data_IF_424827944117
#
_entry.id   IF_424827944117
#
_cell.length_a   1.000
_cell.length_b   1.000
_cell.length_c   1.000
_cell.angle_alpha   90.00
_cell.angle_beta   90.00
_cell.angle_gamma   90.00
#
_symmetry.space_group_name_H-M   'P 1'
#
loop_
_entity.id
_entity.type
_entity.pdbx_description
1 polymer ?
#
# COMPACT_ATOMS: atom_id res chain seq x y z
N UNK A 1 -26.70 12.05 -20.04
CA UNK A 1 -26.53 11.07 -20.51
C UNK A 1 -24.89 11.00 -20.65
N UNK A 2 -24.45 9.71 -19.63
CA UNK A 2 -23.10 9.77 -19.50
C UNK A 2 -22.60 8.54 -20.80
N UNK A 3 -21.51 9.10 -21.10
CA UNK A 3 -21.31 7.95 -22.96
C UNK A 3 -20.46 6.75 -21.53
N UNK A 4 -20.94 5.92 -22.13
CA UNK A 4 -20.20 4.60 -21.33
C UNK A 4 -19.05 4.40 -21.80
N UNK A 5 -17.63 4.39 -21.20
CA UNK A 5 -16.30 4.51 -21.72
C UNK A 5 -16.43 2.38 -22.24
N UNK A 6 -15.43 2.09 -22.82
CA UNK A 6 -15.18 0.80 -23.51
C UNK A 6 -14.42 -0.18 -22.50
N UNK A 7 -15.02 -1.08 -22.89
CA UNK A 7 -15.24 -2.51 -21.79
C UNK A 7 -13.36 -2.17 -21.82
N UNK A 8 -12.43 -3.22 -21.21
CA UNK A 8 -11.16 -3.50 -21.06
C UNK A 8 -11.51 -5.03 -21.50
N UNK A 9 -10.41 -4.85 -22.64
CA UNK A 9 -9.84 -5.86 -23.51
C UNK A 9 -9.23 -6.93 -22.22
N UNK A 10 -8.91 -8.06 -22.71
CA UNK A 10 -7.95 -8.96 -22.38
C UNK A 10 -6.62 -8.40 -22.39
N UNK A 11 -6.27 -8.33 -23.99
CA UNK A 11 -4.68 -7.33 -24.29
C UNK A 11 -4.31 -6.17 -23.14
N UNK A 12 -5.49 -5.36 -23.17
CA UNK A 12 -5.55 -4.08 -21.98
C UNK A 12 -4.92 -4.30 -20.96
N UNK A 13 -5.72 -5.59 -20.53
CA UNK A 13 -5.26 -5.79 -18.98
C UNK A 13 -4.18 -6.75 -18.66
N UNK A 14 -3.47 -7.63 -19.57
CA UNK A 14 -1.92 -7.56 -20.04
C UNK A 14 -1.25 -6.60 -19.99
N UNK A 15 -1.28 -5.51 -20.91
CA UNK A 15 -0.80 -4.42 -20.95
C UNK A 15 -0.34 -3.67 -19.74
N UNK A 16 -1.64 -3.40 -18.73
CA UNK A 16 -1.78 -3.07 -17.35
C UNK A 16 -1.00 -3.35 -16.78
N UNK A 17 -0.77 -5.00 -16.27
CA UNK A 17 -0.01 -5.90 -15.53
C UNK A 17 1.58 -5.73 -15.69
N UNK A 18 1.80 -5.60 -17.24
CA UNK A 18 3.09 -5.31 -17.64
C UNK A 18 3.77 -4.52 -16.84
N UNK A 19 2.99 -2.88 -17.31
CA UNK A 19 3.42 -1.48 -16.75
C UNK A 19 3.00 -1.64 -15.19
N UNK A 20 2.56 -2.08 -15.20
CA UNK A 20 2.89 -2.12 -13.23
C UNK A 20 3.91 -2.68 -12.48
N UNK A 21 4.56 -3.67 -13.06
CA UNK A 21 5.54 -3.77 -12.30
C UNK A 21 6.47 -2.97 -12.11
N UNK A 22 6.79 -2.60 -12.86
CA UNK A 22 7.88 -1.27 -12.86
C UNK A 22 7.70 -0.49 -11.82
N UNK A 23 6.01 -0.21 -11.32
CA UNK A 23 5.83 0.38 -10.01
C UNK A 23 4.73 -0.25 -8.84
N UNK A 24 5.33 -1.56 -8.90
CA UNK A 24 4.28 -2.03 -7.69
C UNK A 24 4.92 -1.88 -6.56
N UNK A 25 6.02 -1.53 -6.10
CA UNK A 25 6.69 -1.82 -4.77
C UNK A 25 6.32 -0.62 -4.34
N UNK A 26 5.79 0.80 -4.83
CA UNK A 26 5.11 2.58 -4.44
C UNK A 26 3.68 1.89 -4.90
N UNK A 27 3.33 1.56 -5.54
CA UNK A 27 1.46 1.43 -5.51
C UNK A 27 1.02 0.55 -4.53
N UNK A 28 1.77 -0.63 -4.16
CA UNK A 28 1.32 -1.56 -3.18
C UNK A 28 1.79 -1.23 -1.85
N UNK A 29 2.81 0.13 -1.66
CA UNK A 29 3.11 0.12 -0.39
C UNK A 29 1.62 0.63 1.01
N UNK A 30 1.98 0.00 1.64
CA UNK A 30 0.58 -0.38 3.08
C UNK A 30 1.04 1.64 3.98
N UNK A 31 1.93 1.85 3.48
CA UNK A 31 2.67 3.30 4.26
C UNK A 31 1.76 4.47 3.91
N UNK A 32 1.18 4.98 4.64
CA UNK A 32 -0.15 6.28 4.62
C UNK A 32 0.35 7.61 4.66
N UNK A 33 1.85 7.78 5.17
CA UNK A 33 2.34 9.47 5.29
C UNK A 33 2.58 10.32 3.81
N UNK A 34 2.61 11.25 4.15
CA UNK A 34 2.20 12.14 3.06
C UNK A 34 3.35 11.75 1.97
N UNK A 35 4.11 11.80 2.15
CA UNK A 35 5.38 11.76 1.24
C UNK A 35 5.09 10.16 0.59
N UNK A 36 4.51 9.20 1.02
CA UNK A 36 4.17 7.73 0.34
C UNK A 36 2.56 7.86 -0.48
N UNK A 37 1.60 8.80 -0.04
CA UNK A 37 0.85 9.03 -0.66
C UNK A 37 1.43 10.31 -2.39
N UNK A 38 2.11 11.61 -2.18
CA UNK A 38 2.46 11.74 -2.80
C UNK A 38 3.38 11.23 -3.83
N UNK A 39 4.39 10.38 -3.18
CA UNK A 39 5.36 9.26 -4.10
C UNK A 39 4.20 8.45 -5.27
N UNK A 40 3.17 7.68 -4.21
CA UNK A 40 1.85 6.56 -4.87
C UNK A 40 1.59 7.50 -6.15
N UNK A 41 1.10 8.90 -5.85
CA UNK A 41 0.41 9.99 -6.95
C UNK A 41 1.24 9.74 -7.95
N UNK A 42 2.42 10.00 -8.08
CA UNK A 42 3.48 10.25 -8.77
C UNK A 42 3.44 8.92 -9.78
N UNK A 43 3.68 7.60 -9.31
CA UNK A 43 3.32 6.64 -9.58
C UNK A 43 2.74 5.58 -10.75
N UNK A 44 1.51 6.91 -9.99
CA UNK A 44 0.15 5.82 -10.75
C UNK A 44 0.15 7.17 -12.17
N UNK A 45 0.12 8.40 -11.89
CA UNK A 45 0.40 9.13 -13.35
C UNK A 45 1.57 8.42 -14.20
N UNK A 46 2.48 8.50 -14.28
CA UNK A 46 3.73 7.50 -14.48
C UNK A 46 3.15 6.30 -15.22
N UNK A 47 2.60 5.22 -14.41
CA UNK A 47 1.93 4.59 -15.04
C UNK A 47 1.22 5.02 -16.35
N UNK A 48 0.33 5.70 -15.74
CA UNK A 48 -1.19 5.98 -16.89
C UNK A 48 0.28 6.68 -18.21
N UNK A 49 0.95 7.56 -18.02
CA UNK A 49 1.11 7.87 -19.40
C UNK A 49 2.03 6.93 -19.94
N UNK A 50 2.75 5.73 -19.22
CA UNK A 50 3.54 4.41 -20.19
C UNK A 50 1.94 3.98 -20.86
N UNK A 51 1.12 3.50 -19.87
CA UNK A 51 0.04 2.71 -20.45
C UNK A 51 -0.39 3.14 -22.09
N UNK A 52 -0.68 4.80 -21.54
CA UNK A 52 -1.63 5.47 -22.37
C UNK A 52 -0.41 5.83 -23.74
N UNK A 53 1.08 5.55 -23.79
CA UNK A 53 1.69 5.71 -24.81
C UNK A 53 2.08 4.48 -26.03
N UNK A 54 0.98 3.28 -25.14
CA UNK A 54 0.95 1.74 -25.63
C UNK A 54 -0.16 1.58 -26.22
N UNK A 55 -0.90 2.17 -25.66
CA UNK A 55 -2.35 1.44 -25.32
C UNK A 55 -3.17 2.19 -27.53
N UNK A 56 -3.44 0.85 -28.07
CA UNK A 56 -4.05 0.90 -29.09
C UNK A 56 -5.72 0.94 -29.79
N UNK A 57 -6.36 0.89 -28.06
CA UNK A 57 -7.99 1.16 -28.10
C UNK A 57 -8.01 2.51 -27.35
N UNK A 58 -7.46 3.60 -27.49
CA UNK A 58 -7.42 4.79 -27.31
C UNK A 58 -6.87 4.88 -25.49
N UNK A 59 -7.25 6.54 -25.17
CA UNK A 59 -6.79 7.22 -23.77
C UNK A 59 -7.99 6.75 -22.69
N UNK A 60 -6.88 6.00 -21.68
CA UNK A 60 -7.58 6.18 -20.28
C UNK A 60 -7.49 6.49 -19.30
N UNK A 61 -7.81 6.94 -18.50
CA UNK A 61 -7.86 7.65 -17.24
C UNK A 61 -6.81 6.92 -16.38
N UNK A 62 -6.15 7.82 -15.59
CA UNK A 62 -5.96 7.37 -14.12
C UNK A 62 -6.87 6.64 -13.41
N UNK A 63 -7.92 6.72 -13.14
CA UNK A 63 -8.83 6.42 -12.34
C UNK A 63 -9.66 4.96 -12.72
N UNK A 64 -9.73 4.79 -14.29
CA UNK A 64 -10.09 3.99 -14.34
C UNK A 64 -9.10 2.83 -14.61
N UNK A 65 -7.39 2.86 -14.58
CA UNK A 65 -6.55 1.85 -14.42
C UNK A 65 -6.22 1.54 -12.93
N UNK A 66 -6.88 2.66 -12.15
CA UNK A 66 -6.95 2.31 -10.89
C UNK A 66 -7.73 1.51 -10.54
N UNK A 67 -9.08 1.96 -10.17
CA UNK A 67 -10.36 0.49 -10.64
C UNK A 67 -9.77 -0.40 -11.53
N UNK A 68 -9.18 -0.39 -12.38
CA UNK A 68 -9.00 -2.01 -12.77
C UNK A 68 -8.07 -2.91 -12.52
N UNK A 69 -6.95 -2.11 -12.07
CA UNK A 69 -5.97 -3.13 -11.43
C UNK A 69 -6.54 -3.72 -9.93
N UNK A 70 -6.96 -2.72 -9.39
CA UNK A 70 -7.61 -2.97 -8.03
C UNK A 70 -9.02 -3.98 -8.48
N UNK A 71 -9.74 -4.23 -9.39
CA UNK A 71 -10.55 -4.95 -9.57
C UNK A 71 -9.53 -6.45 -9.97
N UNK A 72 -8.89 -6.48 -10.90
CA UNK A 72 -7.69 -7.60 -10.96
C UNK A 72 -7.15 -7.95 -9.97
N UNK A 73 -6.44 -7.40 -8.95
CA UNK A 73 -6.01 -8.09 -8.02
C UNK A 73 -7.06 -8.49 -7.26
N UNK A 74 -8.50 -8.01 -6.87
CA UNK A 74 -9.71 -9.06 -5.98
C UNK A 74 -9.70 -10.36 -6.57
N UNK A 75 -10.14 -10.25 -8.25
CA UNK A 75 -10.06 -11.12 -8.95
C UNK A 75 -9.52 -12.35 -8.70
N UNK A 76 -8.07 -12.10 -8.61
CA UNK A 76 -7.14 -12.93 -8.41
C UNK A 76 -7.20 -13.25 -7.25
N UNK A 77 -7.40 -12.95 -6.22
CA UNK A 77 -7.20 -13.33 -4.86
C UNK A 77 -8.54 -14.20 -4.44
N UNK A 78 -9.47 -13.97 -5.05
CA UNK A 78 -10.92 -14.38 -5.14
C UNK A 78 -10.67 -15.98 -5.77
N UNK A 79 -10.41 -15.57 -6.84
CA UNK A 79 -10.32 -17.20 -7.81
C UNK A 79 -9.24 -18.54 -6.74
N UNK A 80 -8.19 -17.72 -6.75
CA UNK A 80 -7.28 -18.51 -5.89
C UNK A 80 -7.79 -19.11 -4.50
N UNK A 81 -8.22 -18.25 -3.73
CA UNK A 81 -9.07 -18.58 -2.63
C UNK A 81 -9.91 -20.20 -2.90
N UNK A 82 -11.09 -19.72 -3.90
CA UNK A 82 -12.02 -20.66 -4.48
C UNK A 82 -11.14 -21.66 -4.85
N UNK A 83 -10.32 -21.63 -5.67
CA UNK A 83 -9.68 -23.06 -5.97
C UNK A 83 -8.09 -23.84 -4.81
N UNK A 84 -8.41 -23.36 -3.77
CA UNK A 84 -7.21 -23.68 -3.11
C UNK A 84 -8.51 -24.48 -2.16
N UNK A 85 -9.79 -23.85 -1.98
CA UNK A 85 -10.79 -24.15 -1.12
C UNK A 85 -11.28 -25.40 -1.84
N UNK A 86 -11.55 -25.41 -3.23
CA UNK A 86 -12.04 -26.70 -4.01
C UNK A 86 -11.27 -27.61 -3.74
N UNK A 87 -9.90 -27.60 -3.76
CA UNK A 87 -8.47 -28.50 -3.85
C UNK A 87 -8.88 -29.62 -2.34
N UNK A 88 -9.52 -28.76 -1.63
CA UNK A 88 -9.66 -29.83 0.11
C UNK A 88 -10.94 -30.39 -0.03
N UNK A 89 -12.03 -29.79 -1.06
CA UNK A 89 -13.37 -30.48 -0.60
C UNK A 89 -13.50 -31.54 -1.52
N UNK A 90 -12.75 -32.15 -2.73
CA UNK A 90 -12.77 -32.79 -3.51
C UNK A 90 -12.82 -34.51 -3.09
N UNK A 91 -14.15 -35.48 -2.46
CA UNK A 91 -13.92 -36.85 -2.18
C UNK A 91 -13.75 -37.36 -3.58
N UNK A 92 -12.85 -37.08 -4.36
CA UNK A 92 -12.39 -38.44 -5.13
C UNK A 92 -12.90 -37.50 -6.68
N UNK A 93 -13.37 -36.25 -6.85
CA UNK A 93 -13.63 -35.71 -8.07
C UNK A 93 -12.13 -34.97 -8.49
N UNK A 94 -12.62 -34.56 -9.92
CA UNK A 94 -11.40 -33.98 -10.72
C UNK A 94 -11.62 -32.64 -10.70
N UNK A 95 -11.08 -31.90 -10.25
CA UNK A 95 -10.87 -30.52 -10.01
C UNK A 95 -10.64 -29.51 -11.58
N UNK A 96 -11.20 -28.87 -11.24
CA UNK A 96 -11.51 -27.85 -12.52
C UNK A 96 -10.78 -26.51 -12.06
N UNK A 97 -9.60 -25.96 -12.34
CA UNK A 97 -9.14 -24.57 -11.71
C UNK A 97 -10.02 -23.29 -12.55
N UNK A 98 -10.85 -22.17 -11.81
CA UNK A 98 -10.83 -20.81 -12.31
C UNK A 98 -10.45 -19.98 -12.36
N UNK A 99 -8.63 -19.94 -11.93
CA UNK A 99 -7.51 -18.61 -11.88
C UNK A 99 -7.15 -18.77 -13.38
N UNK A 100 -7.15 -18.10 -13.97
CA UNK A 100 -6.70 -17.68 -15.42
C UNK A 100 -5.43 -17.30 -15.27
N UNK A 101 -4.90 -17.10 -16.26
CA UNK A 101 -3.15 -16.76 -16.99
C UNK A 101 -3.13 -14.76 -16.49
N UNK A 102 -4.22 -14.31 -16.25
CA UNK A 102 -3.97 -13.11 -16.02
C UNK A 102 -4.16 -12.81 -14.54
N UNK A 103 -4.63 -14.01 -13.49
CA UNK A 103 -4.65 -14.00 -11.92
C UNK A 103 -3.34 -14.65 -11.51
N UNK A 104 -2.80 -15.08 -12.47
CA UNK A 104 -1.33 -15.90 -12.28
C UNK A 104 -0.19 -15.00 -12.37
N UNK A 105 -0.41 -13.92 -13.46
CA UNK A 105 0.39 -12.97 -13.51
C UNK A 105 0.27 -11.86 -12.14
N UNK A 106 -0.95 -11.56 -11.96
CA UNK A 106 -1.40 -10.65 -10.68
C UNK A 106 -1.06 -11.32 -9.89
N UNK A 107 -1.20 -12.42 -9.23
CA UNK A 107 -0.67 -13.37 -7.61
C UNK A 107 1.16 -12.79 -7.81
N UNK A 108 1.81 -13.70 -9.10
CA UNK A 108 2.95 -13.37 -9.40
C UNK A 108 3.89 -11.56 -8.96
N UNK A 109 2.99 -10.50 -9.25
CA UNK A 109 3.39 -9.01 -8.70
C UNK A 109 3.12 -9.39 -7.42
N UNK A 110 2.08 -9.98 -6.83
CA UNK A 110 1.53 -9.57 -5.62
C UNK A 110 2.85 -10.70 -4.44
N UNK A 111 2.87 -11.63 -4.83
CA UNK A 111 3.49 -12.74 -3.82
C UNK A 111 4.73 -12.12 -3.02
N UNK A 112 5.28 -11.11 -3.89
CA UNK A 112 6.87 -11.01 -2.70
C UNK A 112 6.32 -10.28 -1.71
N UNK A 113 5.15 -9.36 -1.33
CA UNK A 113 4.53 -8.97 -0.21
C UNK A 113 3.62 -10.08 0.89
N UNK A 114 3.68 -11.12 0.86
CA UNK A 114 2.98 -12.16 1.34
C UNK A 114 3.48 -13.23 1.89
N UNK A 115 4.95 -12.94 2.37
CA UNK A 115 5.59 -13.73 3.00
C UNK A 115 4.69 -14.33 3.90
N UNK A 116 4.36 -15.32 4.74
CA UNK A 116 3.79 -15.37 6.00
C UNK A 116 4.83 -14.98 7.56
N UNK A 117 4.34 -14.61 8.67
CA UNK A 117 5.28 -14.01 9.37
C UNK A 117 5.33 -15.38 10.33
N UNK A 118 6.61 -15.79 10.75
CA UNK A 118 6.59 -16.68 11.66
C UNK A 118 6.47 -16.44 13.47
N UNK A 119 5.13 -17.30 13.40
CA UNK A 119 4.44 -16.65 14.53
C UNK A 119 5.04 -17.69 15.77
N UNK A 120 6.59 -17.87 16.15
CA UNK A 120 7.26 -18.73 17.14
C UNK A 120 6.13 -18.90 18.91
N UNK A 121 4.88 -17.99 18.70
CA UNK A 121 4.33 -18.21 19.96
C UNK A 121 2.65 -18.12 19.62
N UNK A 122 2.51 -18.15 18.19
CA UNK A 122 0.69 -18.87 18.52
C UNK A 122 0.41 -20.39 18.68
N UNK A 123 1.22 -21.06 19.09
CA UNK A 123 1.11 -22.78 19.00
C UNK A 123 0.19 -22.62 20.61
N UNK A 124 -0.89 -22.53 20.73
CA UNK A 124 -1.12 -22.56 21.92
C UNK A 124 -0.78 -23.67 23.12
N UNK A 125 0.41 -23.13 23.93
CA UNK A 125 1.37 -23.72 24.32
C UNK A 125 0.45 -24.25 25.90
N UNK A 126 -0.11 -25.39 26.74
CA UNK A 126 -0.64 -25.59 27.00
C UNK A 126 -0.02 -25.14 28.68
N UNK A 127 -0.55 -24.19 29.05
CA UNK A 127 -0.39 -23.04 30.42
C UNK A 127 -0.56 -23.88 31.78
N UNK A 128 -1.34 -25.47 31.47
CA UNK A 128 -1.66 -26.63 32.73
C UNK A 128 -0.31 -27.75 33.13
N UNK A 129 1.02 -26.87 33.25
CA UNK A 129 1.96 -27.72 33.69
C UNK A 129 2.54 -27.14 35.10
N UNK A 130 1.34 -25.98 35.86
CA UNK A 130 2.44 -25.61 37.12
C UNK A 130 1.38 -26.21 38.35
N UNK A 131 2.10 -27.45 38.77
CA UNK A 131 1.55 -28.37 39.55
C UNK A 131 1.40 -27.69 40.80
N UNK A 132 0.49 -26.60 40.90
CA UNK A 132 0.59 -25.76 42.62
C UNK A 132 0.56 -26.12 43.52
N UNK A 133 1.59 -26.59 44.16
CA UNK A 133 0.91 -26.81 45.76
C UNK A 133 0.53 -26.13 46.44
N UNK A 134 -0.56 -26.17 47.01
CA UNK A 134 -1.12 -25.34 48.71
C UNK A 134 0.06 -24.62 49.35
N UNK A 135 0.11 -23.93 49.57
CA UNK A 135 0.91 -23.08 50.86
C UNK A 135 0.15 -21.50 50.60
N UNK A 136 -1.16 -21.09 51.44
CA UNK A 136 -1.30 -20.40 52.25
C UNK A 136 -0.29 -19.14 52.71
N UNK A 137 -1.74 -18.40 51.68
CA UNK A 137 -1.77 -17.15 52.04
C UNK A 137 -1.21 -16.29 53.97
N UNK A 138 -0.46 -15.23 53.59
CA UNK A 138 -0.35 -13.74 54.50
C UNK A 138 -0.37 -12.82 53.88
N UNK A 139 -1.30 -11.74 54.42
CA UNK A 139 -1.52 -9.96 54.06
C UNK A 139 -0.42 -9.43 54.97
N UNK A 140 0.19 -8.58 54.02
CA UNK A 140 0.78 -7.11 55.01
C UNK A 140 1.41 -6.08 53.57
N UNK A 141 -0.07 -5.10 53.55
CA UNK A 141 0.54 -3.88 53.29
C UNK A 141 1.87 -2.16 53.32
N UNK A 142 2.12 -2.52 52.48
CA UNK A 142 3.03 -0.82 52.35
C UNK A 142 3.50 -0.86 50.98
N UNK A 143 2.60 0.66 50.76
CA UNK A 143 2.82 1.07 49.25
C UNK A 143 4.54 1.84 50.15
N UNK A 144 5.70 2.29 49.48
CA UNK A 144 6.59 3.59 49.15
C UNK A 144 6.80 3.45 47.82
N UNK A 145 6.73 4.58 46.65
CA UNK A 145 7.40 4.80 45.28
C UNK A 145 8.58 5.66 45.79
N UNK A 146 9.42 5.23 44.98
CA UNK A 146 11.14 5.54 44.53
C UNK A 146 11.71 4.96 43.19
N UNK A 147 11.98 6.01 42.10
CA UNK A 147 13.18 6.51 41.55
C UNK A 147 13.00 6.94 40.44
N UNK A 148 13.28 8.11 40.21
CA UNK A 148 12.72 9.48 39.23
C UNK A 148 14.00 8.90 38.13
N UNK A 149 14.12 9.27 36.81
CA UNK A 149 14.65 9.00 35.65
C UNK A 149 15.47 10.01 35.87
N UNK A 150 16.94 9.94 35.46
CA UNK A 150 17.78 11.15 35.21
C UNK A 150 18.01 10.69 33.69
N UNK A 151 17.98 11.73 32.69
CA UNK A 151 18.82 11.29 31.35
C UNK A 151 18.06 12.78 30.72
N UNK A 152 19.31 13.67 31.01
CA UNK A 152 19.20 15.00 30.90
C UNK A 152 19.93 14.74 29.15
N UNK A 153 19.63 15.44 27.87
CA UNK A 153 20.09 15.62 26.55
C UNK A 153 20.27 17.63 26.67
N UNK A 154 21.11 18.05 26.57
CA UNK A 154 21.16 19.12 26.23
C UNK A 154 20.62 19.52 24.66
N UNK A 155 20.38 21.04 24.88
CA UNK A 155 19.99 21.31 23.29
C UNK A 155 20.81 22.48 23.51
N UNK A 156 21.87 23.00 22.46
CA UNK A 156 22.69 23.85 21.93
C UNK A 156 21.89 24.93 21.28
N UNK A 157 21.61 26.18 21.65
CA UNK A 157 20.51 27.13 21.09
C UNK A 157 21.71 27.77 19.68
N UNK A 158 22.25 27.96 18.95
CA UNK A 158 22.76 28.23 18.21
C UNK A 158 21.55 29.32 16.25
N UNK A 159 21.28 30.41 17.14
CA UNK A 159 20.85 31.66 16.07
C UNK A 159 21.84 32.20 15.51
N UNK A 160 21.88 31.68 14.15
CA UNK A 160 22.30 32.64 13.17
C UNK A 160 21.92 33.10 12.23
N UNK A 161 22.28 34.52 12.50
CA UNK A 161 21.30 36.38 11.64
C UNK A 161 22.18 36.21 10.39
N UNK A 162 20.95 36.40 9.49
CA UNK A 162 21.19 36.88 8.56
C UNK A 162 20.39 38.41 8.13
N UNK A 163 21.06 38.83 7.55
CA UNK A 163 20.82 40.46 7.18
C UNK A 163 21.18 40.11 5.61
N UNK A 164 20.07 40.75 4.88
CA UNK A 164 20.32 40.97 3.95
C UNK A 164 19.02 42.36 3.03
N UNK A 165 19.39 42.87 3.73
CA UNK A 165 19.58 44.35 3.17
C UNK A 165 19.99 44.49 1.01
N UNK A 166 19.03 45.00 0.43
CA UNK A 166 19.93 45.58 -0.25
C UNK A 166 20.06 44.16 -2.35
N UNK A 167 18.54 44.04 -3.20
CA UNK A 167 18.98 45.10 -4.37
C UNK A 167 18.32 45.81 -4.86
N UNK A 168 17.67 46.38 -5.20
CA UNK A 168 17.16 47.68 -5.91
C UNK A 168 16.69 47.14 -7.56
N UNK A 169 15.79 48.12 -7.73
CA UNK A 169 15.62 48.63 -9.21
C UNK A 169 14.40 47.48 -10.41
N UNK A 170 13.44 48.25 -9.99
CA UNK A 170 13.27 48.74 -11.95
C UNK A 170 12.39 47.93 -12.75
N UNK A 171 11.11 47.69 -13.42
CA UNK A 171 10.70 48.65 -13.91
C UNK A 171 8.94 48.31 -14.33
N UNK A 172 8.09 49.52 -14.22
CA UNK A 172 7.19 49.91 -15.57
C UNK A 172 6.41 49.18 -16.30
N UNK A 173 5.40 48.88 -16.56
CA UNK A 173 4.59 49.90 -17.09
C UNK A 173 3.02 49.15 -17.40
N UNK A 174 2.37 49.32 -17.39
CA UNK A 174 0.63 49.78 -18.12
C UNK A 174 -0.08 48.34 -18.94
N UNK A 175 -0.80 48.03 -19.19
CA UNK A 175 -2.49 48.43 -19.25
C UNK A 175 -3.68 47.17 -18.78
N UNK A 176 -4.46 47.66 -18.89
CA UNK A 176 -5.97 47.22 -19.20
C UNK A 176 -6.51 47.52 -20.47
N UNK A 177 -6.82 46.77 -21.33
CA UNK A 177 -7.55 46.67 -22.38
C UNK A 177 -8.26 45.49 -23.58
N UNK A 178 -9.08 45.18 -23.28
CA UNK A 178 -9.73 44.81 -24.41
C UNK A 178 -11.17 44.85 -24.22
N UNK A 179 -11.60 46.00 -25.25
CA UNK A 179 -13.13 45.81 -26.19
C UNK A 179 -12.98 44.64 -27.01
N UNK A 180 -14.14 43.86 -27.23
CA UNK A 180 -15.00 43.74 -27.84
C UNK A 180 -16.41 42.55 -27.57
#
# INVERSE_FOLDING_TARGET
>A
STKRSKNFTEREKLLLIEVAKEFVAIIDNKKTDGSSVKAKKRAWTGLTNKYNAVADTGFRTQKQLQALYDNLKKTARKNMSDDKSALYKTGGGTFCPKTTTIDEKVQALLTPQCQPIDNELDSSAPYHAMDVQTTKIEHNAQLNVISDCIIEFEATEGDEKIDSSIIDHKDVETTPKVKR
#
